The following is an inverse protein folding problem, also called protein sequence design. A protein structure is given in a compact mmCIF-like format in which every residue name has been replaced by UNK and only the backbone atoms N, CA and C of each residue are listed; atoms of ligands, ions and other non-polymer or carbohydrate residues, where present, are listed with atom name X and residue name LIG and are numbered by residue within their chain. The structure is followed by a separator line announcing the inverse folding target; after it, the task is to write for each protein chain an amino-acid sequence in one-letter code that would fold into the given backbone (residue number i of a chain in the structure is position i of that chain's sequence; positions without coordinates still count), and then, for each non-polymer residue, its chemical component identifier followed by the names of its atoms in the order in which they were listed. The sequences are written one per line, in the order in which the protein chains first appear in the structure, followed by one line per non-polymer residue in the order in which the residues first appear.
data_IF_782650538356
#
_entry.id   IF_782650538356
#
_cell.length_a   1.000
_cell.length_b   1.000
_cell.length_c   1.000
_cell.angle_alpha   90.00
_cell.angle_beta   90.00
_cell.angle_gamma   90.00
#
_symmetry.space_group_name_H-M   'P 1'
#
loop_
_entity.id
_entity.type
_entity.pdbx_description
1 polymer ?
#
# COMPACT_ATOMS: atom_id res chain seq x y z
N UNK A 1 -6.81 -14.00 -0.79
CA UNK A 1 -5.59 -13.70 -1.50
C UNK A 1 -5.22 -12.17 -2.40
N UNK A 2 -4.00 -11.83 -1.79
CA UNK A 2 -3.66 -10.39 -2.09
C UNK A 2 -3.42 -10.76 -3.97
N UNK A 3 -3.33 -9.46 -4.59
CA UNK A 3 -3.09 -8.95 -5.63
C UNK A 3 -1.38 -8.19 -5.65
N UNK A 4 -0.68 -8.62 -6.25
CA UNK A 4 -0.08 -7.48 -6.39
C UNK A 4 0.90 -7.31 -7.65
N UNK A 5 1.09 -6.37 -8.63
CA UNK A 5 1.68 -5.87 -9.91
C UNK A 5 2.76 -5.01 -9.87
N UNK A 6 3.46 -5.58 -10.28
CA UNK A 6 5.35 -3.75 -10.70
C UNK A 6 5.40 -4.27 -11.92
N UNK A 7 5.22 -3.13 -12.40
CA UNK A 7 5.79 -2.45 -13.20
C UNK A 7 6.86 -1.89 -14.07
N UNK A 8 7.66 -1.95 -12.97
CA UNK A 8 9.13 -1.14 -12.34
C UNK A 8 9.38 -0.21 -12.51
N UNK A 9 8.06 1.16 -12.41
CA UNK A 9 8.04 2.41 -11.74
C UNK A 9 6.63 2.56 -10.66
N UNK A 10 5.76 1.78 -10.57
CA UNK A 10 4.55 1.94 -10.31
C UNK A 10 4.28 0.45 -9.82
N UNK A 11 4.10 0.09 -8.19
CA UNK A 11 3.57 -1.28 -7.51
C UNK A 11 2.45 -1.47 -7.07
N UNK A 12 1.25 -1.83 -8.14
CA UNK A 12 -0.40 -1.76 -7.69
C UNK A 12 -0.55 -2.95 -6.75
N UNK A 13 -1.12 -2.82 -5.13
CA UNK A 13 -1.12 -3.35 -4.23
C UNK A 13 -2.69 -3.51 -3.95
N UNK A 14 -3.55 -4.94 -4.40
CA UNK A 14 -4.65 -4.81 -3.97
C UNK A 14 -5.06 -5.70 -2.64
N UNK A 15 -5.42 -5.01 -1.71
CA UNK A 15 -6.14 -5.46 0.13
C UNK A 15 -7.12 -6.34 -0.45
N UNK A 16 -7.93 -6.41 -0.96
CA UNK A 16 -9.60 -7.00 -0.85
C UNK A 16 -8.95 -8.34 0.03
N UNK A 17 -9.93 -8.89 0.74
CA UNK A 17 -10.12 -9.85 1.20
C UNK A 17 -8.88 -10.09 2.89
N UNK A 18 -8.33 -8.60 2.91
CA UNK A 18 -7.60 -8.78 4.01
C UNK A 18 -7.88 -8.50 5.29
N UNK A 19 -7.72 -8.90 6.54
CA UNK A 19 -8.18 -7.95 7.97
C UNK A 19 -7.12 -6.85 7.73
N UNK A 20 -7.65 -5.86 8.97
CA UNK A 20 -7.29 -4.23 9.06
C UNK A 20 -5.61 -4.59 9.03
N UNK A 21 -5.20 -5.12 10.05
CA UNK A 21 -3.27 -5.41 10.72
C UNK A 21 -3.00 -6.19 9.68
N UNK A 22 -3.18 -7.11 8.78
CA UNK A 22 -2.59 -7.60 8.02
C UNK A 22 -2.38 -7.00 6.91
N UNK A 23 -3.21 -6.21 6.42
CA UNK A 23 -3.05 -5.07 5.31
C UNK A 23 -2.38 -3.59 5.37
N UNK A 24 -2.27 -3.23 6.26
CA UNK A 24 -0.91 -2.28 6.90
C UNK A 24 0.10 -2.84 7.45
N UNK A 25 0.17 -4.17 7.43
CA UNK A 25 1.49 -4.56 7.30
C UNK A 25 2.12 -5.27 6.02
N UNK A 26 1.13 -5.54 5.07
CA UNK A 26 1.39 -5.61 3.46
C UNK A 26 1.63 -4.46 2.87
N UNK A 27 1.17 -3.30 3.36
CA UNK A 27 1.28 -2.08 2.84
C UNK A 27 2.90 -1.51 3.25
N UNK A 28 3.10 -2.28 4.52
CA UNK A 28 4.41 -1.63 5.34
C UNK A 28 5.31 -2.55 3.86
N UNK A 29 5.10 -3.55 4.18
CA UNK A 29 6.54 -4.65 3.29
C UNK A 29 6.70 -4.07 2.05
N UNK A 30 5.67 -3.84 1.04
CA UNK A 30 5.41 -3.63 -0.49
C UNK A 30 6.16 -2.24 -0.39
N UNK A 31 6.49 -0.86 0.76
CA UNK A 31 6.61 0.03 0.35
C UNK A 31 8.00 -0.28 0.98
N UNK A 32 8.52 -0.45 1.67
CA UNK A 32 9.97 -0.97 1.57
C UNK A 32 10.44 -1.81 0.99
N UNK A 33 10.46 -2.61 0.15
CA UNK A 33 10.76 -3.17 -1.51
C UNK A 33 10.55 -2.31 -2.28
N UNK A 34 9.46 -1.37 -2.35
CA UNK A 34 9.63 -0.33 -3.34
C UNK A 34 10.47 0.25 -3.31
N UNK A 35 10.73 1.09 -2.49
CA UNK A 35 11.77 1.90 -1.95
C UNK A 35 13.03 1.23 -2.10
N UNK A 36 13.56 -0.01 -1.87
CA UNK A 36 14.45 -0.25 -1.92
C UNK A 36 14.84 -0.86 -3.58
N UNK A 37 13.80 -1.09 -4.11
CA UNK A 37 13.99 -1.70 -5.73
C UNK A 37 14.09 -0.19 -6.67
N UNK A 38 13.72 0.76 -6.14
CA UNK A 38 13.49 1.59 -6.56
C UNK A 38 12.29 2.86 -7.42
N UNK A 39 11.31 2.31 -6.76
CA UNK A 39 10.12 2.54 -7.54
C UNK A 39 9.54 3.83 -6.88
N UNK A 40 9.38 4.74 -7.94
CA UNK A 40 8.99 5.79 -7.62
C UNK A 40 7.19 5.90 -6.65
N UNK A 41 6.22 4.76 -7.40
CA UNK A 41 4.48 4.93 -6.99
C UNK A 41 4.31 3.58 -6.06
N UNK A 42 3.65 3.77 -5.18
CA UNK A 42 3.09 2.78 -4.43
C UNK A 42 1.26 2.91 -4.42
N UNK A 43 0.41 2.13 -5.44
CA UNK A 43 -0.88 2.08 -5.39
C UNK A 43 -1.56 0.97 -4.69
N UNK A 44 -2.54 1.65 -3.61
CA UNK A 44 -2.80 0.88 -2.61
C UNK A 44 -4.45 1.04 -2.77
N UNK A 45 -4.80 -0.93 -3.16
CA UNK A 45 -6.34 -0.83 -3.68
C UNK A 45 -6.68 -1.45 -2.54
N UNK A 46 -7.83 -0.53 -1.74
CA UNK A 46 -8.24 -0.92 -0.71
C UNK A 46 -9.91 -1.35 -0.50
N UNK A 47 -10.67 -0.97 -1.69
CA UNK A 47 -11.95 -1.27 -2.42
C UNK A 47 -12.77 -0.24 -1.69
N UNK A 48 -14.34 0.00 -2.31
CA UNK A 48 -15.57 0.71 -1.92
C UNK A 48 -15.60 -0.03 -0.49
N UNK A 49 -15.47 0.26 0.69
CA UNK A 49 -15.47 -0.15 1.92
C UNK A 49 -16.91 -0.54 1.95
N UNK A 50 -17.54 -1.49 2.10
CA UNK A 50 -18.86 -2.02 2.18
C UNK A 50 -18.66 -3.35 2.92
N UNK A 51 -18.32 -2.89 4.52
CA UNK A 51 -18.36 -3.57 6.00
C UNK A 51 -18.94 -2.97 6.95
N UNK A 52 -20.46 -3.35 7.18
CA UNK A 52 -21.30 -3.73 7.63
C UNK A 52 -21.73 -3.50 9.02
N UNK A 53 -21.53 -2.07 9.92
CA UNK A 53 -21.21 -1.56 10.90
C UNK A 53 -21.13 -0.63 11.29
N UNK A 54 -21.82 0.35 11.35
CA UNK A 54 -21.00 1.93 11.68
C UNK A 54 -20.83 1.53 12.90
N UNK A 55 -18.88 2.29 12.85
CA UNK A 55 -17.57 2.21 13.98
C UNK A 55 -16.92 0.74 13.83
N UNK A 56 -17.16 0.10 12.71
CA UNK A 56 -15.77 -1.01 12.30
C UNK A 56 -14.77 -0.40 11.70
N UNK A 57 -13.95 -0.38 12.51
CA UNK A 57 -12.08 -0.33 11.49
C UNK A 57 -12.09 -0.44 10.34
N UNK A 58 -12.08 0.26 9.30
CA UNK A 58 -11.77 -0.69 7.77
C UNK A 58 -10.64 -0.15 7.21
N UNK A 59 -9.83 -0.72 5.94
CA UNK A 59 -8.83 -0.88 5.69
C UNK A 59 -8.79 0.47 5.27
N UNK A 60 -9.27 1.42 4.61
CA UNK A 60 -9.68 2.75 4.15
C UNK A 60 -9.53 3.50 5.33
N UNK A 61 -9.94 3.51 6.66
CA UNK A 61 -9.88 4.33 7.37
C UNK A 61 -8.76 4.60 8.29
N UNK A 62 -8.30 2.80 8.03
CA UNK A 62 -6.65 2.38 8.63
C UNK A 62 -5.12 3.40 8.43
N UNK A 63 -5.57 3.17 6.95
CA UNK A 63 -4.48 3.60 5.91
C UNK A 63 -4.31 5.39 6.02
N UNK A 64 -5.61 5.63 5.93
CA UNK A 64 -5.59 7.42 6.30
C UNK A 64 -4.93 7.53 7.94
N UNK A 65 -5.65 6.57 8.80
CA UNK A 65 -5.25 7.20 10.15
C UNK A 65 -3.67 6.58 10.28
N UNK A 66 -2.52 6.19 9.64
CA UNK A 66 -1.60 5.61 9.32
C UNK A 66 -0.46 6.71 8.44
N UNK A 67 -1.28 7.46 7.99
CA UNK A 67 -0.87 9.02 7.00
C UNK A 67 -0.72 9.82 8.20
N UNK A 68 -1.78 9.93 9.40
CA UNK A 68 -1.82 11.16 9.91
C UNK A 68 -0.74 10.77 11.28
N UNK A 69 -1.12 10.25 11.65
CA UNK A 69 -1.12 9.29 12.97
C UNK A 69 0.54 8.63 13.41
N UNK A 70 1.26 7.99 12.77
CA UNK A 70 1.98 7.32 12.98
C UNK A 70 2.88 6.29 11.30
N UNK A 71 2.47 5.26 11.20
CA UNK A 71 3.22 4.88 10.11
C UNK A 71 3.67 4.56 8.50
N UNK A 72 2.65 5.49 8.28
CA UNK A 72 2.85 5.73 6.98
C UNK A 72 3.29 7.92 7.36
N UNK A 73 3.55 8.31 7.79
CA UNK A 73 3.74 9.80 7.75
C UNK A 73 4.73 10.40 7.27
N UNK A 74 5.77 9.88 6.59
CA UNK A 74 6.69 9.82 5.65
C UNK A 74 6.27 10.60 4.48
N UNK A 75 4.98 9.79 3.67
CA UNK A 75 4.28 9.66 2.97
C UNK A 75 2.99 11.01 3.10
N UNK A 76 2.98 11.17 3.99
CA UNK A 76 1.22 12.49 4.35
C UNK A 76 1.58 13.24 3.60
N UNK A 77 2.35 14.46 3.08
CA UNK A 77 2.63 15.01 2.50
C UNK A 77 2.79 14.76 0.44
N UNK A 78 2.81 13.66 0.38
CA UNK A 78 2.98 12.90 -1.31
C UNK A 78 2.01 11.65 -1.10
N UNK A 79 0.75 11.64 -1.01
CA UNK A 79 -0.47 10.82 -1.16
C UNK A 79 -1.37 11.91 -2.19
N UNK A 80 -2.20 10.84 -2.89
CA UNK A 80 -3.39 11.29 -3.44
C UNK A 80 -4.67 9.96 -3.34
N UNK A 81 -5.65 10.61 -2.15
CA UNK A 81 -6.91 9.54 -1.93
C UNK A 81 -7.85 9.16 -3.29
N UNK A 82 -8.23 8.89 -3.63
CA UNK A 82 -8.86 7.94 -5.15
C UNK A 82 -10.08 7.25 -4.71
N UNK A 83 -11.36 6.93 -4.90
CA UNK A 83 -12.12 6.40 -5.20
C UNK A 83 -11.43 4.98 -5.01
N UNK A 84 -11.59 3.78 -3.88
CA UNK A 84 -11.28 2.94 -3.81
C UNK A 84 -9.68 2.66 -3.70
N UNK A 85 -8.45 3.79 -3.63
CA UNK A 85 -7.18 3.72 -3.61
C UNK A 85 -6.86 4.62 -3.22
N UNK A 86 -5.61 4.48 -2.44
CA UNK A 86 -4.52 5.42 -1.99
C UNK A 86 -3.24 5.42 -2.81
N UNK A 87 -2.79 6.63 -2.81
CA UNK A 87 -1.44 6.87 -4.07
C UNK A 87 -0.44 7.34 -3.25
N UNK A 88 0.89 6.95 -2.99
CA UNK A 88 1.74 6.80 -2.39
C UNK A 88 2.96 7.39 -3.24
N UNK A 89 3.31 8.39 -3.89
CA UNK A 89 4.44 8.94 -3.99
C UNK A 89 5.97 8.76 -3.02
N UNK A 90 6.90 8.25 -3.48
CA UNK A 90 7.94 7.29 -2.92
C UNK A 90 9.44 8.34 -3.19
N UNK A 91 9.26 9.45 -3.99
CA UNK A 91 10.22 10.21 -4.55
C UNK A 91 11.30 9.65 -5.47
N UNK A 92 12.04 10.12 -5.47
CA UNK A 92 12.83 9.50 -7.23
C UNK A 92 13.80 8.90 -6.27
N UNK A 93 13.72 7.28 -7.11
CA UNK A 93 14.86 6.49 -6.57
C UNK A 93 16.21 6.81 -6.62
N UNK A 94 17.37 6.21 -5.62
CA UNK A 94 18.83 6.15 -6.32
C UNK A 94 19.24 4.68 -6.67
N UNK A 95 18.29 3.64 -6.82
CA UNK A 95 18.85 2.93 -7.43
C UNK A 95 17.71 2.20 -7.94
N UNK A 96 17.61 1.32 -9.50
CA UNK A 96 16.55 0.81 -10.24
C UNK A 96 16.82 -0.34 -10.76
N UNK A 97 15.81 -1.43 -10.04
CA UNK A 97 16.55 -2.75 -10.16
C UNK A 97 15.23 -3.36 -10.84
N UNK A 98 16.02 -4.14 -12.24
CA UNK A 98 14.86 -4.60 -13.02
C UNK A 98 13.88 -6.21 -11.88
N UNK A 99 14.56 -6.54 -11.20
CA UNK A 99 13.84 -7.19 -9.97
C UNK A 99 12.49 -6.31 -9.61
N UNK A 100 10.86 -7.77 -10.17
CA UNK A 100 9.87 -7.34 -9.61
C UNK A 100 9.89 -7.85 -8.30
N UNK A 101 8.94 -6.97 -7.88
CA UNK A 101 8.64 -7.55 -6.13
C UNK A 101 7.37 -8.44 -6.69
N UNK A 102 6.84 -9.66 -6.26
CA UNK A 102 5.81 -10.63 -6.00
C UNK A 102 5.16 -10.30 -4.27
N UNK A 103 4.04 -11.27 -4.95
CA UNK A 103 3.05 -11.15 -3.73
C UNK A 103 3.59 -12.26 -2.62
N UNK A 104 4.25 -13.28 -3.02
CA UNK A 104 4.73 -14.14 -2.68
C UNK A 104 6.25 -13.45 -1.18
N UNK A 105 6.38 -11.99 -1.43
CA UNK A 105 7.71 -11.39 -0.99
C UNK A 105 6.92 -10.42 0.06
N UNK A 106 5.92 -9.74 0.20
CA UNK A 106 4.78 -9.18 0.82
C UNK A 106 4.01 -9.84 1.86
N UNK A 107 3.44 -10.77 1.51
CA UNK A 107 2.63 -11.54 2.14
C UNK A 107 2.82 -13.11 2.29
N UNK A 108 2.52 -13.40 4.03
CA UNK A 108 3.00 -15.11 3.83
C UNK A 108 2.20 -16.20 3.37
N UNK A 109 2.83 -17.04 2.38
CA UNK A 109 1.92 -18.19 1.92
C UNK A 109 1.33 -18.41 3.27
#
# INVERSE_FOLDING_TARGET
MIQLDDDGTTVTLDLHGLTVDEALAVTRRTLDLAEARGRVTLKVIHGHSTSGTPGQRTIKTALYNALEQGFLQRYQSNHHRQQGALILSLGVAQTNTAERIRSTEVWPP
#
